data_IF_524314858418
#
_entry.id   IF_524314858418
#
_cell.length_a   1.000
_cell.length_b   1.000
_cell.length_c   1.000
_cell.angle_alpha   90.00
_cell.angle_beta   90.00
_cell.angle_gamma   90.00
#
_symmetry.space_group_name_H-M   'P 1'
#
loop_
_entity.id
_entity.type
_entity.pdbx_description
1 polymer ?
#
# COMPACT_ATOMS: atom_id res chain seq x y z
N UNK A 1 47.86 20.73 0.22
CA UNK A 1 46.73 21.57 -0.17
C UNK A 1 45.83 21.69 1.10
N UNK A 2 45.87 23.13 1.41
CA UNK A 2 45.14 23.55 2.26
C UNK A 2 43.45 23.76 1.96
N UNK A 3 42.95 22.90 2.63
CA UNK A 3 41.52 22.42 2.10
C UNK A 3 40.44 23.69 2.92
N UNK A 4 39.98 24.79 1.78
CA UNK A 4 39.48 25.96 2.80
C UNK A 4 38.43 25.23 3.72
N UNK A 5 38.22 26.17 4.62
CA UNK A 5 37.36 25.96 6.00
C UNK A 5 35.99 26.16 5.48
N UNK A 6 35.76 27.15 4.76
CA UNK A 6 34.76 27.26 4.48
C UNK A 6 33.84 26.48 3.22
N UNK A 7 34.35 26.34 2.14
CA UNK A 7 34.29 25.08 1.51
C UNK A 7 34.16 23.75 1.98
N UNK A 8 34.17 23.27 3.36
CA UNK A 8 34.02 22.19 4.07
C UNK A 8 32.20 22.83 4.99
N UNK A 9 32.64 23.87 5.21
CA UNK A 9 31.20 24.12 5.56
C UNK A 9 30.08 24.15 4.90
N UNK A 10 29.95 24.44 3.67
CA UNK A 10 29.22 24.35 2.37
C UNK A 10 28.94 23.36 1.97
N UNK A 11 29.69 22.01 1.82
CA UNK A 11 29.79 21.09 1.52
C UNK A 11 28.51 20.27 2.69
N UNK A 12 28.86 20.60 4.35
CA UNK A 12 28.24 19.85 5.12
C UNK A 12 27.11 19.88 4.71
N UNK A 13 27.08 21.70 4.53
CA UNK A 13 25.32 22.33 4.65
C UNK A 13 24.50 21.45 3.65
N UNK A 14 24.75 21.65 1.97
CA UNK A 14 24.60 20.35 1.42
C UNK A 14 24.12 19.34 1.74
N UNK A 15 24.88 18.32 2.31
CA UNK A 15 24.86 17.05 2.74
C UNK A 15 23.27 17.10 3.62
N UNK A 16 23.60 18.20 4.76
CA UNK A 16 22.42 18.10 6.04
C UNK A 16 21.26 18.66 5.34
N UNK A 17 21.07 19.21 4.28
CA UNK A 17 19.73 19.58 3.43
C UNK A 17 19.28 18.39 2.47
N UNK A 18 20.05 17.75 1.99
CA UNK A 18 19.60 16.37 1.16
C UNK A 18 19.23 15.26 1.88
N UNK A 19 19.48 15.35 3.16
CA UNK A 19 19.03 14.23 4.26
C UNK A 19 17.78 14.50 5.07
N UNK A 20 17.68 15.72 4.93
CA UNK A 20 16.35 16.47 5.40
C UNK A 20 15.57 16.38 4.56
N UNK A 21 15.49 16.42 3.25
CA UNK A 21 14.52 16.39 2.29
C UNK A 21 14.20 14.96 2.22
N UNK A 22 15.38 13.98 2.34
CA UNK A 22 14.95 12.60 2.10
C UNK A 22 14.15 12.57 3.35
N UNK A 23 14.79 12.92 4.61
CA UNK A 23 13.75 12.23 5.61
C UNK A 23 12.22 12.59 5.66
N UNK A 24 11.72 13.55 4.89
CA UNK A 24 10.06 14.34 4.68
C UNK A 24 9.53 13.69 3.62
N UNK A 25 10.61 13.11 2.61
CA UNK A 25 10.01 12.84 1.26
C UNK A 25 9.52 11.42 0.95
N UNK A 26 10.69 10.46 1.77
CA UNK A 26 11.11 8.99 2.05
C UNK A 26 9.13 8.27 2.51
N UNK A 27 8.68 8.60 3.40
CA UNK A 27 7.27 7.94 4.12
C UNK A 27 6.35 8.29 3.00
N UNK A 28 6.43 9.64 2.64
CA UNK A 28 5.58 9.66 1.78
C UNK A 28 4.83 9.23 0.15
N UNK A 29 6.31 8.82 -0.45
CA UNK A 29 6.76 8.13 -1.44
C UNK A 29 6.33 6.75 -1.23
N UNK A 30 6.61 6.24 0.11
CA UNK A 30 6.20 4.87 0.59
C UNK A 30 4.60 4.45 0.73
N UNK A 31 4.01 5.66 1.23
CA UNK A 31 2.73 5.56 1.18
C UNK A 31 2.05 5.50 -0.01
N UNK A 32 2.33 5.94 -1.01
CA UNK A 32 1.32 6.30 -1.52
C UNK A 32 1.68 5.51 -3.12
N UNK A 33 2.86 4.53 -2.96
CA UNK A 33 2.98 2.97 -3.88
C UNK A 33 2.30 2.09 -3.46
N UNK A 34 2.27 1.90 -1.57
CA UNK A 34 1.27 1.07 -0.78
C UNK A 34 -0.30 1.17 -1.06
N UNK A 35 -0.22 2.22 -0.80
CA UNK A 35 -2.16 2.58 -1.44
C UNK A 35 -2.86 2.29 -2.32
N UNK A 36 -1.68 2.76 -3.63
CA UNK A 36 -2.39 2.62 -4.60
C UNK A 36 -2.48 0.75 -5.14
N UNK A 37 -1.75 0.17 -5.03
CA UNK A 37 -1.32 -0.92 -5.04
C UNK A 37 -2.63 -1.59 -4.14
N UNK A 38 -3.13 -1.30 -3.15
CA UNK A 38 -4.26 -1.51 -2.44
C UNK A 38 -5.78 -1.88 -3.15
N UNK A 39 -5.49 -0.41 -3.39
CA UNK A 39 -6.89 0.15 -3.64
C UNK A 39 -7.18 -0.68 -5.03
N UNK A 40 -6.40 -0.69 -5.99
CA UNK A 40 -6.34 -1.15 -7.13
C UNK A 40 -6.90 -3.18 -6.73
N UNK A 41 -6.12 -3.53 -5.87
CA UNK A 41 -5.96 -4.80 -5.73
C UNK A 41 -8.30 -5.46 -4.96
N UNK A 42 -8.52 -4.02 -4.52
CA UNK A 42 -9.27 -3.98 -3.62
C UNK A 42 -11.00 -4.16 -5.03
N UNK A 43 -10.30 -2.91 -6.24
CA UNK A 43 -11.49 -2.79 -6.94
C UNK A 43 -11.56 -3.95 -7.50
N UNK A 44 -10.45 -4.39 -8.11
CA UNK A 44 -10.31 -5.68 -9.06
C UNK A 44 -11.30 -7.01 -8.37
N UNK A 45 -10.89 -7.28 -7.37
CA UNK A 45 -11.92 -8.29 -6.15
C UNK A 45 -13.44 -7.78 -6.11
N UNK A 46 -13.58 -6.40 -5.93
CA UNK A 46 -15.00 -5.74 -5.85
C UNK A 46 -15.80 -6.34 -7.29
N UNK A 47 -14.71 -5.71 -8.48
CA UNK A 47 -15.60 -5.51 -9.49
C UNK A 47 -15.67 -7.37 -10.10
N UNK A 48 -15.06 -8.62 -9.73
CA UNK A 48 -15.02 -10.01 -9.77
C UNK A 48 -15.77 -11.03 -9.48
N UNK A 49 -16.20 -9.85 -8.32
CA UNK A 49 -17.53 -10.23 -7.02
C UNK A 49 -18.76 -10.33 -8.17
N UNK A 50 -18.50 -8.93 -8.62
CA UNK A 50 -20.02 -8.09 -9.20
C UNK A 50 -20.01 -9.02 -10.46
N UNK A 51 -19.02 -9.56 -11.20
CA UNK A 51 -19.38 -10.13 -12.00
C UNK A 51 -19.88 -11.85 -12.22
N UNK A 52 -19.05 -12.35 -11.33
CA UNK A 52 -19.27 -14.00 -10.87
C UNK A 52 -20.06 -14.50 -9.87
N UNK A 53 -20.62 -13.48 -9.11
CA UNK A 53 -21.75 -13.59 -7.55
C UNK A 53 -21.03 -14.22 -6.63
N UNK A 54 -19.69 -14.29 -6.63
CA UNK A 54 -19.05 -14.86 -5.31
C UNK A 54 -18.50 -13.90 -4.88
N UNK A 55 -18.20 -14.42 -3.31
CA UNK A 55 -17.77 -13.37 -2.33
C UNK A 55 -16.68 -13.93 -2.42
N UNK A 56 -15.61 -13.01 -2.12
CA UNK A 56 -13.99 -12.90 -2.05
C UNK A 56 -13.66 -12.50 -0.76
N UNK A 57 -13.46 -13.09 0.66
CA UNK A 57 -12.64 -12.50 1.92
C UNK A 57 -11.65 -12.94 1.64
N UNK A 58 -10.62 -11.46 1.79
CA UNK A 58 -8.84 -10.93 2.13
C UNK A 58 -9.11 -11.23 3.54
N UNK A 59 -7.98 -12.75 4.10
CA UNK A 59 -7.43 -12.52 5.48
C UNK A 59 -6.16 -13.12 5.41
N UNK A 60 -5.47 -12.54 6.34
CA UNK A 60 -3.79 -12.67 6.47
C UNK A 60 -3.39 -12.69 5.06
N UNK A 61 -3.66 -12.04 3.64
CA UNK A 61 -2.54 -11.76 2.84
C UNK A 61 -3.34 -12.99 1.78
N UNK A 62 -4.48 -13.85 2.22
CA UNK A 62 -4.55 -15.33 1.59
C UNK A 62 -6.11 -14.87 0.80
N UNK A 63 -6.10 -14.83 -0.74
CA UNK A 63 -7.84 -14.50 -0.97
C UNK A 63 -8.67 -15.67 -0.90
N UNK A 64 -9.30 -16.20 0.00
CA UNK A 64 -10.65 -17.24 0.04
C UNK A 64 -11.77 -16.54 -0.79
N UNK A 65 -12.32 -17.83 -1.89
CA UNK A 65 -13.71 -17.30 -2.71
C UNK A 65 -14.57 -18.53 -2.14
N UNK A 66 -15.83 -17.67 -1.56
CA UNK A 66 -17.17 -18.43 -1.90
C UNK A 66 -18.26 -18.11 -2.71
N UNK A 67 -18.77 -18.87 -3.17
CA UNK A 67 -19.94 -18.74 -4.24
C UNK A 67 -21.17 -18.23 -3.08
N UNK A 68 -21.45 -16.99 -3.59
CA UNK A 68 -22.69 -16.26 -2.46
C UNK A 68 -23.75 -17.42 -2.21
N UNK A 69 -24.40 -18.21 -3.44
CA UNK A 69 -25.35 -19.38 -2.73
C UNK A 69 -24.75 -20.56 -1.90
N UNK A 70 -23.81 -20.85 -1.63
CA UNK A 70 -22.87 -21.40 -0.61
C UNK A 70 -23.41 -20.39 0.67
N UNK A 71 -23.43 -19.09 0.71
CA UNK A 71 -23.17 -18.17 1.87
C UNK A 71 -24.58 -18.39 2.14
N UNK A 72 -25.20 -17.92 1.50
CA UNK A 72 -26.87 -17.78 1.18
C UNK A 72 -27.74 -18.83 1.53
N UNK A 73 -27.42 -19.85 1.10
CA UNK A 73 -28.12 -21.70 1.68
C UNK A 73 -27.39 -21.80 3.02
N UNK A 74 -26.46 -21.35 3.69
CA UNK A 74 -26.11 -21.87 5.00
C UNK A 74 -26.83 -20.16 6.35
N UNK A 75 -27.58 -19.51 5.79
CA UNK A 75 -28.46 -18.88 6.46
C UNK A 75 -29.58 -19.55 6.40
N UNK A 76 -30.03 -20.28 5.45
CA UNK A 76 -31.45 -21.33 5.78
C UNK A 76 -31.33 -22.18 6.63
N UNK A 77 -30.44 -23.09 7.31
CA UNK A 77 -30.08 -23.87 7.96
C UNK A 77 -30.97 -23.29 9.28
N UNK A 78 -31.90 -22.92 9.90
CA UNK A 78 -33.08 -22.91 10.74
C UNK A 78 -33.94 -21.53 10.84
N UNK A 79 -34.87 -22.82 10.18
CA UNK A 79 -36.44 -22.64 9.98
C UNK A 79 -37.01 -23.83 10.59
#
# INVERSE_FOLDING_TARGET
MKINKDIIKTIVIIVLVISLLGIIFLPSLYNSIYTSAFFEGQISVAQTQTQTGNIFIINNETIQRYSLDVLCRGLEWKS
#
